data_IF_408692843616
#
_entry.id   IF_408692843616
#
_cell.length_a   1.000
_cell.length_b   1.000
_cell.length_c   1.000
_cell.angle_alpha   90.00
_cell.angle_beta   90.00
_cell.angle_gamma   90.00
#
_symmetry.space_group_name_H-M   'P 1'
#
loop_
_entity.id
_entity.type
_entity.pdbx_description
1 polymer ?
#
# COMPACT_ATOMS: atom_id res chain seq x y z
N UNK A 1 13.27 -21.71 -19.38
CA UNK A 1 14.25 -21.16 -18.79
C UNK A 1 13.11 -20.27 -17.70
N UNK A 2 12.07 -20.85 -16.99
CA UNK A 2 11.59 -20.31 -16.47
C UNK A 2 12.35 -19.51 -15.06
N UNK A 3 13.01 -18.70 -14.83
CA UNK A 3 13.35 -18.66 -13.15
C UNK A 3 12.80 -18.12 -12.71
N UNK A 4 11.39 -19.00 -12.11
CA UNK A 4 10.56 -18.52 -10.78
C UNK A 4 11.50 -18.18 -9.87
N UNK A 5 11.56 -16.95 -9.27
CA UNK A 5 12.43 -16.32 -8.44
C UNK A 5 11.92 -15.18 -7.86
N UNK A 6 10.63 -14.82 -7.62
CA UNK A 6 9.85 -13.85 -7.51
C UNK A 6 10.60 -13.51 -5.96
N UNK A 7 11.44 -12.53 -5.26
CA UNK A 7 11.37 -12.53 -4.27
C UNK A 7 10.29 -12.34 -3.20
N UNK A 8 9.84 -12.76 -2.20
CA UNK A 8 8.92 -12.85 -1.51
C UNK A 8 8.21 -11.24 -1.59
N UNK A 9 6.94 -11.15 -1.86
CA UNK A 9 6.85 -9.48 -1.53
C UNK A 9 6.88 -9.13 -0.20
N UNK A 10 7.10 -7.84 -1.02
CA UNK A 10 7.84 -6.83 0.60
C UNK A 10 6.87 -6.62 1.38
N UNK A 11 6.76 -6.85 2.57
CA UNK A 11 5.91 -6.71 3.86
C UNK A 11 5.47 -5.31 3.73
N UNK A 12 5.61 -4.67 3.01
CA UNK A 12 5.55 -3.07 2.96
C UNK A 12 4.75 -2.82 1.51
N UNK A 13 3.72 -1.65 1.26
CA UNK A 13 3.51 -1.39 -0.25
C UNK A 13 3.52 -0.22 -0.14
N UNK A 14 3.89 0.49 -1.18
CA UNK A 14 3.80 2.59 -1.64
C UNK A 14 2.63 2.57 -1.60
N UNK A 15 1.75 4.20 -1.39
CA UNK A 15 1.14 4.85 -1.93
C UNK A 15 0.84 4.48 -3.86
N UNK A 16 2.09 4.83 -4.40
CA UNK A 16 1.97 4.71 -5.41
C UNK A 16 1.66 3.40 -6.24
N UNK A 17 2.34 2.03 -5.40
CA UNK A 17 1.72 1.31 -6.00
C UNK A 17 -0.08 0.52 -5.55
N UNK A 18 0.27 1.47 -4.36
CA UNK A 18 -1.82 0.81 -4.23
C UNK A 18 -2.82 1.84 -5.37
N UNK A 19 -2.24 3.18 -5.89
CA UNK A 19 -2.72 3.91 -6.54
C UNK A 19 -2.87 2.90 -7.76
N UNK A 20 -2.02 2.37 -8.32
CA UNK A 20 -2.07 1.67 -9.44
C UNK A 20 -2.66 0.38 -9.21
N UNK A 21 -2.49 0.09 -8.11
CA UNK A 21 -3.42 -1.32 -8.16
C UNK A 21 -5.15 -1.09 -7.73
N UNK A 22 -5.40 0.19 -7.00
CA UNK A 22 -6.85 0.64 -6.97
C UNK A 22 -7.38 1.26 -8.39
N UNK A 23 -6.22 1.58 -9.07
CA UNK A 23 -6.94 2.61 -10.23
C UNK A 23 -7.33 4.09 -9.84
N UNK A 24 -6.92 4.57 -8.57
CA UNK A 24 -6.64 5.64 -8.01
C UNK A 24 -6.01 6.68 -8.13
N UNK A 25 -5.73 7.84 -7.84
CA UNK A 25 -5.23 9.38 -7.46
C UNK A 25 -4.50 8.65 -5.95
N UNK A 26 -3.09 8.73 -6.06
CA UNK A 26 -2.89 8.70 -4.58
C UNK A 26 -3.16 9.55 -3.74
N UNK A 27 -4.11 10.71 -3.85
CA UNK A 27 -4.94 11.33 -2.36
C UNK A 27 -6.27 10.37 -2.45
N UNK A 28 -6.57 9.84 -3.11
CA UNK A 28 -7.73 8.57 -3.02
C UNK A 28 -6.85 7.56 -2.25
N UNK A 29 -5.97 7.19 -2.47
CA UNK A 29 -5.45 5.99 -1.60
C UNK A 29 -4.96 6.51 0.39
N UNK A 30 -4.31 7.80 0.07
CA UNK A 30 -4.12 8.46 1.34
C UNK A 30 -5.59 8.52 2.08
N UNK A 31 -6.96 8.69 1.24
CA UNK A 31 -8.35 9.22 1.73
C UNK A 31 -8.97 7.80 2.59
N UNK A 32 -8.72 6.99 1.51
CA UNK A 32 -9.29 5.24 1.75
C UNK A 32 -8.15 4.84 3.28
N UNK A 33 -7.11 5.30 2.99
CA UNK A 33 -6.37 4.23 4.15
C UNK A 33 -6.99 5.12 5.67
N UNK A 34 -7.21 6.59 5.46
CA UNK A 34 -7.64 7.07 6.93
C UNK A 34 -8.64 6.77 6.90
N UNK A 35 -9.65 6.49 6.44
CA UNK A 35 -11.05 5.90 6.45
C UNK A 35 -11.06 4.61 6.75
N UNK A 36 -10.53 3.48 6.29
CA UNK A 36 -10.37 1.97 6.32
C UNK A 36 -9.45 1.85 7.78
N UNK A 37 -8.93 2.80 8.45
CA UNK A 37 -8.01 2.99 9.56
C UNK A 37 -6.49 1.83 9.27
N UNK A 38 -5.61 1.69 7.89
CA UNK A 38 -4.61 1.15 7.42
C UNK A 38 -3.73 2.10 8.01
N UNK A 39 -2.74 1.74 8.43
CA UNK A 39 -1.40 2.27 9.66
C UNK A 39 -0.58 2.58 8.16
N UNK A 40 -0.49 4.01 8.51
CA UNK A 40 0.57 4.89 7.42
C UNK A 40 1.87 4.98 8.77
N UNK A 41 2.74 4.09 7.45
CA UNK A 41 4.40 3.98 8.23
C UNK A 41 4.94 5.11 7.42
N UNK A 42 5.36 6.08 8.38
CA UNK A 42 5.82 7.47 7.65
C UNK A 42 7.64 6.83 7.99
N UNK A 43 8.47 7.02 7.06
CA UNK A 43 9.92 6.73 7.16
C UNK A 43 10.82 7.76 6.66
N UNK A 44 11.33 8.57 7.52
CA UNK A 44 11.79 9.53 7.48
C UNK A 44 11.04 10.90 8.36
N UNK A 45 12.17 12.09 7.82
CA UNK A 45 11.13 13.56 8.22
C UNK A 45 10.98 14.46 7.35
N UNK A 46 10.35 15.19 7.79
CA UNK A 46 9.60 16.91 6.66
C UNK A 46 8.98 16.00 5.59
N UNK A 47 9.29 16.96 4.56
CA UNK A 47 8.54 17.09 2.84
C UNK A 47 8.77 15.82 1.91
N UNK A 48 9.93 15.24 2.37
CA UNK A 48 10.59 13.66 1.56
C UNK A 48 10.39 12.70 2.26
N UNK A 49 10.03 13.17 3.54
CA UNK A 49 9.29 11.61 4.37
C UNK A 49 8.76 10.28 3.28
N UNK A 50 9.06 8.95 3.40
CA UNK A 50 8.67 7.88 2.32
C UNK A 50 7.46 7.31 3.36
N UNK A 51 6.13 7.39 3.13
CA UNK A 51 5.33 6.83 3.00
C UNK A 51 5.10 5.15 2.94
N UNK A 52 4.87 4.25 3.86
CA UNK A 52 4.66 3.00 3.15
C UNK A 52 3.21 2.48 4.43
N UNK A 53 2.23 1.23 3.81
CA UNK A 53 1.70 0.41 4.70
C UNK A 53 1.93 -1.17 4.49
N UNK A 54 1.48 -1.46 5.66
CA UNK A 54 1.78 -3.36 5.41
C UNK A 54 0.96 -3.83 4.78
N UNK A 55 1.41 -4.38 4.05
CA UNK A 55 0.92 -5.51 3.17
C UNK A 55 -0.49 -6.36 3.74
N UNK A 56 -0.58 -6.69 5.04
CA UNK A 56 -1.45 -7.49 5.37
C UNK A 56 -3.02 -6.53 5.48
N UNK A 57 -2.28 -5.17 6.35
CA UNK A 57 -3.58 -4.51 6.32
C UNK A 57 -4.21 -4.15 5.14
N UNK A 58 -3.40 -4.09 4.04
CA UNK A 58 -4.42 -3.35 2.78
C UNK A 58 -4.98 -4.87 2.17
N UNK A 59 -4.48 -5.95 1.98
CA UNK A 59 -4.64 -7.08 1.65
C UNK A 59 -5.96 -7.04 2.92
N UNK A 60 -6.17 -7.57 4.07
CA UNK A 60 -7.35 -6.99 5.01
C UNK A 60 -8.86 -6.25 4.43
N UNK A 61 -8.17 -5.18 4.17
CA UNK A 61 -9.19 -4.00 3.75
C UNK A 61 -9.81 -4.37 2.39
N UNK A 62 -8.62 -4.88 1.23
CA UNK A 62 -9.02 -5.29 0.00
C UNK A 62 -10.33 -6.41 0.34
N UNK A 63 -9.61 -7.55 0.70
CA UNK A 63 -10.89 -8.39 0.84
C UNK A 63 -12.18 -8.02 1.82
N UNK A 64 -12.17 -7.64 2.59
CA UNK A 64 -13.30 -6.79 3.43
C UNK A 64 -13.96 -6.34 2.26
N UNK A 65 -13.97 -5.33 1.39
CA UNK A 65 -14.67 -4.71 0.07
C UNK A 65 -14.85 -5.27 -1.30
N UNK A 66 -14.50 -6.59 -1.14
CA UNK A 66 -15.10 -7.53 -1.92
C UNK A 66 -14.54 -6.52 -3.44
N UNK A 67 -13.49 -6.54 -3.89
CA UNK A 67 -13.13 -5.98 -5.31
C UNK A 67 -12.47 -6.75 -5.33
#
# INVERSE_FOLDING_TARGET
>A
MKKSGEPAPSPFISPNELAERWQCARSSVDRIARRAGIKRICLGEGKNGMVRFLRKEVEAYEQNRMI
#
